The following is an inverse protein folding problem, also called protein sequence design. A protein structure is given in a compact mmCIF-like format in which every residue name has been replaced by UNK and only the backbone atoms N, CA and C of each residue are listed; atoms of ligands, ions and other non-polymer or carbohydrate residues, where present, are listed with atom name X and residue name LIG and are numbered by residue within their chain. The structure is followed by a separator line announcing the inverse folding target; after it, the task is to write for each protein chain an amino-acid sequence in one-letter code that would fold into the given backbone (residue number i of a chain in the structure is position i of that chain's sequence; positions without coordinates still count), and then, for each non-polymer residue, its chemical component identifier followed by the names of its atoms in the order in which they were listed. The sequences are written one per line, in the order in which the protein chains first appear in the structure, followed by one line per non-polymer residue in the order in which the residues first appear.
data_IF_541539180881
#
_entry.id   IF_541539180881
#
_cell.length_a   1.000
_cell.length_b   1.000
_cell.length_c   1.000
_cell.angle_alpha   90.00
_cell.angle_beta   90.00
_cell.angle_gamma   90.00
#
_symmetry.space_group_name_H-M   'P 1'
#
loop_
_entity.id
_entity.type
_entity.pdbx_description
1 polymer ?
#
# COMPACT_ATOMS: atom_id res chain seq x y z
N UNK A 1 8.52 15.56 14.21
CA UNK A 1 8.37 14.97 12.74
C UNK A 1 8.86 15.70 11.87
N UNK A 2 10.10 14.91 10.96
CA UNK A 2 10.64 15.53 10.17
C UNK A 2 10.36 15.37 9.11
N UNK A 3 9.78 16.12 8.32
CA UNK A 3 9.09 15.59 6.89
C UNK A 3 10.55 16.43 6.30
N UNK A 4 10.99 15.52 5.79
CA UNK A 4 12.39 15.42 4.90
C UNK A 4 11.94 15.86 3.64
N UNK A 5 12.36 17.39 3.17
CA UNK A 5 11.75 18.53 1.89
C UNK A 5 12.43 17.56 0.92
N UNK A 6 11.13 17.74 -0.25
CA UNK A 6 11.79 17.04 -1.06
C UNK A 6 11.50 15.25 -1.13
N UNK A 7 11.19 15.03 -0.27
CA UNK A 7 10.38 13.01 -0.22
C UNK A 7 9.05 12.65 -0.77
N UNK A 8 8.67 12.03 -1.35
CA UNK A 8 7.11 11.92 -1.60
C UNK A 8 6.31 11.23 -0.45
N UNK A 9 7.59 11.20 0.79
CA UNK A 9 6.78 10.27 1.81
C UNK A 9 6.14 11.54 2.53
N UNK A 10 4.82 11.56 3.00
CA UNK A 10 3.95 12.51 4.27
C UNK A 10 4.17 11.62 5.33
N UNK A 11 4.60 10.81 5.80
CA UNK A 11 4.94 10.38 7.34
C UNK A 11 3.49 9.93 8.30
N UNK A 12 3.16 8.68 6.89
CA UNK A 12 2.19 8.17 7.47
C UNK A 12 2.05 7.08 8.38
N UNK A 13 1.44 7.34 9.50
CA UNK A 13 1.66 5.95 10.80
C UNK A 13 0.83 5.02 9.71
N UNK A 14 1.66 3.20 9.97
CA UNK A 14 0.87 1.99 9.46
C UNK A 14 -0.39 2.06 9.89
N UNK A 15 -0.68 1.98 11.56
CA UNK A 15 -1.67 1.28 11.71
C UNK A 15 -2.90 2.41 11.74
N UNK A 16 -2.75 3.62 12.22
CA UNK A 16 -3.77 4.37 11.76
C UNK A 16 -3.92 4.70 10.22
N UNK A 17 -3.46 4.08 9.66
CA UNK A 17 -3.63 4.64 7.76
C UNK A 17 -4.39 3.07 7.85
N UNK A 18 -3.88 2.37 8.03
CA UNK A 18 -4.91 0.43 7.97
C UNK A 18 -6.14 1.01 8.70
N UNK A 19 -6.20 1.60 9.82
CA UNK A 19 -7.74 1.45 10.13
C UNK A 19 -8.46 2.41 9.38
N UNK A 20 -7.57 3.74 8.89
CA UNK A 20 -8.86 4.24 8.34
C UNK A 20 -9.11 3.78 6.91
N UNK A 21 -8.28 2.85 6.35
CA UNK A 21 -8.96 2.31 5.04
C UNK A 21 -9.66 1.31 4.89
N UNK A 22 -9.60 0.36 5.95
CA UNK A 22 -10.83 -0.36 6.86
C UNK A 22 -12.17 0.05 7.29
N UNK A 23 -12.12 1.51 7.75
CA UNK A 23 -13.20 2.04 8.15
C UNK A 23 -13.76 2.57 7.13
N UNK A 24 -12.89 2.85 6.05
CA UNK A 24 -13.46 3.59 4.43
C UNK A 24 -13.99 2.34 4.09
N UNK A 25 -13.63 1.28 3.59
CA UNK A 25 -14.53 -0.03 3.49
C UNK A 25 -15.93 -0.18 4.02
N UNK A 26 -15.81 -0.05 5.23
CA UNK A 26 -17.06 -0.42 6.03
C UNK A 26 -18.01 0.39 5.63
N UNK A 27 -17.80 1.90 5.78
CA UNK A 27 -18.78 2.76 5.47
C UNK A 27 -19.29 2.82 3.79
N UNK A 28 -18.35 2.64 2.73
CA UNK A 28 -19.03 2.46 1.60
C UNK A 28 -19.70 1.25 0.92
N UNK A 29 -19.33 0.38 2.05
CA UNK A 29 -19.85 -1.35 1.22
C UNK A 29 -21.59 -1.31 1.27
N UNK A 30 -22.17 -2.18 0.53
CA UNK A 30 -23.33 -2.33 0.28
C UNK A 30 -23.73 -0.73 -0.50
N UNK A 31 -23.26 0.17 -0.21
CA UNK A 31 -23.79 1.90 -1.30
C UNK A 31 -24.05 1.58 -2.71
N UNK A 32 -25.49 1.65 -3.24
CA UNK A 32 -25.29 1.70 -4.25
C UNK A 32 -24.74 2.47 -5.15
N UNK A 33 -24.79 2.13 -6.83
CA UNK A 33 -24.18 3.27 -7.55
C UNK A 33 -22.53 2.73 -7.76
N UNK A 34 -22.32 3.03 -9.26
CA UNK A 34 -21.05 3.46 -9.69
C UNK A 34 -19.74 4.05 -8.91
N UNK A 35 -20.13 5.21 -8.37
CA UNK A 35 -19.42 6.11 -7.69
C UNK A 35 -18.35 5.58 -6.09
N UNK A 36 -19.89 4.66 -5.88
CA UNK A 36 -19.55 4.39 -4.40
C UNK A 36 -19.08 3.01 -4.54
N UNK A 37 -18.90 2.06 -5.91
CA UNK A 37 -18.16 1.29 -5.63
C UNK A 37 -16.74 1.36 -6.35
N UNK A 38 -16.65 2.51 -7.19
CA UNK A 38 -15.27 2.72 -7.56
C UNK A 38 -14.24 3.51 -6.62
N UNK A 39 -15.14 3.91 -5.28
CA UNK A 39 -14.60 4.47 -3.70
C UNK A 39 -13.80 3.34 -3.24
N UNK A 40 -14.99 2.26 -2.93
CA UNK A 40 -14.72 0.85 -2.50
C UNK A 40 -13.37 0.72 -3.21
N UNK A 41 -13.45 0.10 -4.45
CA UNK A 41 -12.46 -0.67 -5.25
C UNK A 41 -10.96 0.30 -5.46
N UNK A 42 -11.08 1.48 -4.64
CA UNK A 42 -9.92 1.72 -4.97
C UNK A 42 -9.03 2.07 -3.74
N UNK A 43 -10.33 1.79 -2.47
CA UNK A 43 -9.46 2.09 -0.99
C UNK A 43 -9.48 0.53 -0.78
N UNK A 44 -9.66 -0.52 -1.69
CA UNK A 44 -8.87 -1.82 -1.32
C UNK A 44 -7.97 -1.74 -2.31
N UNK A 45 -7.55 -1.28 -3.07
CA UNK A 45 -6.11 -1.35 -3.94
C UNK A 45 -4.89 -0.44 -3.29
N UNK A 46 -5.53 0.62 -2.56
CA UNK A 46 -4.91 1.22 -1.02
C UNK A 46 -4.32 0.36 -0.15
N UNK A 47 -5.24 -0.39 0.27
CA UNK A 47 -5.56 -1.76 1.69
C UNK A 47 -4.28 -2.54 0.97
N UNK A 48 -4.57 -3.00 -0.04
CA UNK A 48 -3.41 -4.06 -0.48
C UNK A 48 -2.25 -3.49 -0.83
N UNK A 49 -1.72 -2.22 -1.07
CA UNK A 49 -0.63 -1.44 -1.32
C UNK A 49 0.14 -1.42 0.29
N UNK A 50 -0.86 -0.64 0.83
CA UNK A 50 -0.90 -0.72 2.33
C UNK A 50 0.53 -1.75 3.19
N UNK A 51 -0.68 -3.21 2.71
CA UNK A 51 -0.37 -4.33 3.19
C UNK A 51 0.60 -5.03 3.13
N UNK A 52 0.82 -4.93 2.22
CA UNK A 52 2.08 -5.66 0.89
C UNK A 52 3.50 -4.44 0.64
N UNK A 53 3.74 -3.47 1.07
CA UNK A 53 4.49 -2.73 0.79
C UNK A 53 4.52 -2.19 -0.78
N UNK A 54 3.79 -2.83 -1.68
CA UNK A 54 3.90 -2.53 -3.10
C UNK A 54 3.61 -0.76 -4.02
N UNK A 55 3.82 -0.89 -4.95
CA UNK A 55 3.87 0.28 -5.47
C UNK A 55 2.07 0.48 -5.96
N UNK A 56 1.85 1.47 -5.85
CA UNK A 56 -0.04 1.15 -6.52
C UNK A 56 -0.08 0.50 -8.02
N UNK A 57 0.71 0.80 -8.64
CA UNK A 57 0.28 -0.10 -9.87
C UNK A 57 0.65 -1.28 -9.65
N UNK A 58 1.56 -2.12 -9.03
CA UNK A 58 1.35 -3.59 -8.40
C UNK A 58 0.08 -4.02 -7.84
N UNK A 59 -0.66 -3.19 -7.21
CA UNK A 59 -1.70 -3.07 -6.47
C UNK A 59 -2.49 -3.26 -6.77
N UNK A 60 -2.86 -2.11 -8.32
CA UNK A 60 -4.43 -2.31 -9.00
C UNK A 60 -3.98 -3.73 -10.30
N UNK A 61 -2.93 -4.20 -10.63
CA UNK A 61 -2.91 -5.30 -10.93
C UNK A 61 -3.57 -6.83 -9.63
N UNK A 62 -2.72 -6.57 -8.44
CA UNK A 62 -3.10 -7.06 -7.66
C UNK A 62 -4.92 -7.26 -7.22
N UNK A 63 -4.91 -6.28 -7.47
CA UNK A 63 -6.51 -6.56 -7.26
C UNK A 63 -7.32 -7.41 -7.97
N UNK A 64 -6.56 -6.49 -9.24
CA UNK A 64 -7.05 -7.79 -11.11
C UNK A 64 -6.91 -8.97 -11.19
N UNK A 65 -6.00 -9.23 -10.54
CA UNK A 65 -5.67 -11.08 -10.09
C UNK A 65 -6.45 -11.64 -9.35
N UNK A 66 -6.65 -11.09 -7.90
CA UNK A 66 -7.63 -11.36 -6.99
C UNK A 66 -9.61 -11.35 -7.43
N UNK A 67 -9.57 -10.38 -8.32
CA UNK A 67 -10.74 -10.45 -8.50
C UNK A 67 -11.22 -11.82 -9.66
N UNK A 68 -10.18 -12.04 -10.59
CA UNK A 68 -9.80 -13.05 -11.41
C UNK A 68 -9.88 -14.34 -11.05
N UNK A 69 -9.29 -14.31 -9.84
CA UNK A 69 -8.39 -15.78 -9.38
C UNK A 69 -9.33 -16.51 -7.79
N UNK A 70 -9.96 -15.33 -7.23
CA UNK A 70 -10.36 -15.70 -5.71
C UNK A 70 -9.44 -16.28 -5.25
N UNK A 71 -8.40 -16.53 -5.35
CA UNK A 71 -7.12 -17.13 -4.22
C UNK A 71 -6.78 -15.74 -3.20
N UNK A 72 -6.18 -16.00 -1.74
CA UNK A 72 -5.88 -15.74 -0.70
C UNK A 72 -3.87 -14.87 -1.33
N UNK A 73 -3.85 -15.50 -2.32
CA UNK A 73 -2.33 -14.87 -2.31
C UNK A 73 -2.17 -14.61 -4.14
N UNK A 74 -1.83 -14.08 -4.55
CA UNK A 74 -1.90 -13.72 -6.04
C UNK A 74 -0.35 -13.11 -6.62
N UNK A 75 -0.09 -13.31 -7.54
CA UNK A 75 1.47 -12.95 -7.94
C UNK A 75 0.89 -11.92 -9.12
N UNK A 76 1.88 -11.03 -9.03
CA UNK A 76 1.97 -9.45 -10.08
C UNK A 76 3.56 -9.17 -10.94
N UNK A 77 3.50 -9.04 -12.11
CA UNK A 77 4.79 -7.96 -11.96
C UNK A 77 5.11 -7.38 -11.29
N UNK A 78 6.01 -7.78 -11.26
CA UNK A 78 7.22 -6.19 -10.56
C UNK A 78 7.27 -4.91 -11.26
N UNK A 79 7.06 -3.81 -11.10
CA UNK A 79 6.76 -3.07 -12.14
C UNK A 79 8.45 -1.84 -12.18
N UNK A 80 9.18 -1.91 -13.16
CA UNK A 80 9.93 -1.06 -13.19
C UNK A 80 11.41 -1.46 -13.09
N UNK A 81 10.96 -3.14 -13.62
CA UNK A 81 12.84 -4.29 -13.85
C UNK A 81 12.90 -4.49 -15.22
N UNK A 82 14.49 -4.59 -15.22
CA UNK A 82 14.31 -5.03 -16.48
C UNK A 82 14.11 -6.46 -17.20
N UNK A 83 13.93 -7.67 -15.98
CA UNK A 83 13.70 -8.96 -16.79
C UNK A 83 11.89 -8.81 -16.15
N UNK A 84 11.51 -10.27 -16.46
CA UNK A 84 10.07 -10.44 -15.36
C UNK A 84 10.13 -11.08 -14.40
N UNK A 85 10.21 -10.50 -13.27
CA UNK A 85 10.17 -10.84 -11.63
C UNK A 85 8.63 -10.97 -11.33
N UNK A 86 7.86 -11.74 -10.77
CA UNK A 86 6.75 -12.01 -10.43
C UNK A 86 6.88 -11.76 -8.52
N UNK A 87 5.75 -11.28 -8.52
CA UNK A 87 5.85 -10.54 -6.24
C UNK A 87 4.28 -11.26 -6.24
N UNK A 88 4.60 -12.19 -5.02
CA UNK A 88 3.72 -12.38 -4.05
C UNK A 88 2.79 -11.33 -3.16
N UNK A 89 1.77 -11.38 -3.65
CA UNK A 89 1.10 -10.53 -2.59
C UNK A 89 -0.20 -10.81 -2.07
N UNK A 90 -0.01 -10.27 -0.77
CA UNK A 90 -1.14 -11.28 0.04
C UNK A 90 -2.52 -10.44 0.26
N UNK A 91 -3.81 -11.11 0.05
CA UNK A 91 -5.16 -10.47 -0.08
C UNK A 91 -4.94 -9.87 1.31
N UNK A 92 -5.14 -8.81 1.81
CA UNK A 92 -5.61 -8.38 3.33
C UNK A 92 -6.83 -8.90 3.82
N UNK A 93 -6.83 -9.65 5.13
CA UNK A 93 -7.43 -10.35 5.43
C UNK A 93 -9.21 -9.66 6.09
N UNK A 94 -9.23 -8.41 6.19
CA UNK A 94 -10.35 -7.34 6.51
C UNK A 94 -10.86 -7.35 5.10
N UNK A 95 -10.63 -7.97 3.71
CA UNK A 95 -11.42 -7.93 3.03
C UNK A 95 -12.98 -9.20 2.66
N UNK A 96 -13.58 -8.93 2.23
CA UNK A 96 -14.48 -9.48 2.06
C UNK A 96 -14.70 -10.15 0.56
N UNK A 97 -15.51 -11.29 0.40
CA UNK A 97 -15.96 -11.72 -1.12
C UNK A 97 -17.07 -10.89 -1.79
N UNK A 98 -17.64 -9.60 -0.83
CA UNK A 98 -18.66 -9.17 -0.99
C UNK A 98 -17.81 -7.76 -2.23
N UNK A 99 -16.63 -7.50 -0.99
CA UNK A 99 -15.98 -6.39 -2.05
C UNK A 99 -15.04 -6.93 -3.23
N UNK A 100 -14.69 -7.77 -2.73
CA UNK A 100 -14.21 -8.75 -4.60
C UNK A 100 -15.44 -8.20 -5.34
N UNK A 101 -16.48 -8.77 -5.62
CA UNK A 101 -17.58 -8.97 -6.24
C UNK A 101 -17.81 -7.44 -6.70
N UNK A 102 -17.50 -6.53 -5.38
CA UNK A 102 -17.52 -4.97 -5.63
C UNK A 102 -16.63 -4.38 -6.80
N UNK A 103 -15.09 -5.02 -6.46
CA UNK A 103 -14.37 -4.62 -7.35
C UNK A 103 -14.32 -5.09 -8.60
N UNK A 104 -15.13 -6.30 -8.89
CA UNK A 104 -15.52 -6.65 -10.45
C UNK A 104 -15.82 -6.36 -11.63
N UNK A 105 -17.14 -5.63 -10.57
CA UNK A 105 -18.13 -4.97 -11.34
C UNK A 105 -17.87 -3.54 -12.10
N UNK A 106 -16.81 -2.95 -11.35
CA UNK A 106 -16.12 -1.64 -11.43
C UNK A 106 -14.54 -1.66 -12.38
N UNK A 107 -13.67 -3.11 -12.67
CA UNK A 107 -13.07 -3.39 -12.91
C UNK A 107 -11.83 -2.15 -14.09
N UNK A 108 -13.10 -1.81 -14.82
CA UNK A 108 -12.43 -0.97 -16.24
C UNK A 108 -12.22 0.66 -15.91
N UNK A 109 -12.91 0.54 -14.24
CA UNK A 109 -12.34 1.73 -13.56
C UNK A 109 -10.92 2.60 -12.62
N UNK A 110 -10.67 0.56 -12.55
CA UNK A 110 -9.80 0.39 -11.61
C UNK A 110 -8.16 0.92 -12.32
N UNK A 111 -7.92 2.24 -12.20
CA UNK A 111 -6.29 2.64 -13.11
C UNK A 111 -5.85 3.33 -12.31
N UNK A 112 -4.31 2.74 -12.42
CA UNK A 112 -3.43 4.00 -10.97
C UNK A 112 -3.97 5.06 -11.22
N UNK A 113 -4.20 6.00 -11.93
CA UNK A 113 -3.93 7.31 -11.85
C UNK A 113 -5.42 7.85 -10.89
N UNK A 114 -6.42 7.18 -11.24
CA UNK A 114 -7.82 7.17 -10.60
C UNK A 114 -7.64 7.10 -9.07
N UNK A 115 -6.93 5.78 -8.84
CA UNK A 115 -6.33 5.39 -7.30
C UNK A 115 -5.51 6.78 -7.23
N UNK A 116 -4.54 7.33 -7.62
CA UNK A 116 -3.58 8.08 -7.15
C UNK A 116 -4.29 9.60 -6.87
N UNK A 117 -5.69 10.06 -7.80
CA UNK A 117 -6.30 11.08 -7.67
C UNK A 117 -7.40 11.11 -6.66
N UNK A 118 -7.70 9.37 -6.26
CA UNK A 118 -8.98 9.13 -4.96
C UNK A 118 -8.01 9.59 -3.88
N UNK A 119 -6.91 8.75 -3.53
CA UNK A 119 -6.07 9.01 -2.73
C UNK A 119 -5.91 10.41 -1.87
N UNK A 120 -5.62 11.26 -3.12
CA UNK A 120 -5.34 12.67 -2.99
C UNK A 120 -6.16 13.24 -2.81
N UNK A 121 -6.97 13.42 -3.24
CA UNK A 121 -8.74 13.95 -2.87
C UNK A 121 -9.36 13.65 -1.73
N UNK A 122 -9.45 12.58 -1.24
CA UNK A 122 -10.76 12.11 -0.89
C UNK A 122 -10.04 11.38 0.44
N UNK A 123 -8.80 11.30 0.96
CA UNK A 123 -8.32 10.58 2.10
C UNK A 123 -6.81 11.95 2.35
N UNK A 124 -6.20 12.79 1.33
CA UNK A 124 -5.55 13.71 1.56
C UNK A 124 -4.25 13.45 1.75
N UNK A 125 -3.78 12.07 1.40
CA UNK A 125 -2.47 11.53 0.91
C UNK A 125 -2.12 10.85 -0.55
N UNK A 126 -0.92 10.81 -0.43
CA UNK A 126 -0.73 10.46 -1.89
C UNK A 126 -0.15 8.78 -1.61
N UNK A 127 0.09 7.79 -2.74
CA UNK A 127 -0.03 6.28 -2.35
C UNK A 127 1.80 6.07 -2.36
N UNK A 128 2.29 6.97 -2.46
CA UNK A 128 4.06 6.55 -2.40
C UNK A 128 4.44 5.96 -1.11
N UNK A 129 3.74 7.07 0.01
CA UNK A 129 3.93 7.27 1.24
C UNK A 129 2.87 6.03 1.89
N UNK A 130 2.03 5.18 1.35
CA UNK A 130 1.57 4.06 2.09
C UNK A 130 2.74 3.27 2.32
N UNK A 131 3.73 2.97 0.77
CA UNK A 131 4.92 1.84 0.65
C UNK A 131 5.91 2.34 2.09
N UNK A 132 6.28 3.50 2.15
CA UNK A 132 6.90 3.84 3.52
C UNK A 132 6.27 3.79 4.71
N UNK A 133 4.92 3.82 4.98
CA UNK A 133 4.04 3.03 6.38
C UNK A 133 4.78 2.05 6.89
N UNK A 134 4.07 0.97 5.65
CA UNK A 134 4.47 -0.53 6.09
C UNK A 134 6.13 -0.50 6.24
N UNK A 135 6.97 0.06 5.45
CA UNK A 135 8.27 -0.14 5.39
C UNK A 135 8.92 0.14 7.03
N UNK A 136 8.30 1.45 7.62
CA UNK A 136 8.37 1.64 8.60
C UNK A 136 7.69 0.74 9.91
N UNK A 137 6.81 0.52 9.57
CA UNK A 137 6.53 -0.37 10.28
C UNK A 137 7.23 -1.62 10.78
N UNK A 138 7.55 -1.71 9.55
CA UNK A 138 8.19 -3.23 9.23
C UNK A 138 9.71 -3.05 10.43
N UNK A 139 10.25 -1.94 10.10
CA UNK A 139 11.39 -1.31 10.66
C UNK A 139 11.43 -1.32 12.58
N UNK A 140 9.82 -0.90 12.81
CA UNK A 140 9.83 -1.07 14.29
C UNK A 140 9.43 -2.13 14.70
N UNK A 141 9.17 -3.11 13.83
CA UNK A 141 9.19 -4.95 14.63
C UNK A 141 10.26 -5.42 14.25
N UNK A 142 11.03 -4.56 14.32
CA UNK A 142 12.66 -5.00 14.37
C UNK A 142 13.19 -6.10 12.67
N UNK A 143 12.31 -6.07 11.91
CA UNK A 143 12.20 -6.69 10.64
C UNK A 143 13.78 -6.12 10.00
N UNK A 144 14.63 -7.23 9.67
CA UNK A 144 15.81 -6.50 9.15
C UNK A 144 15.59 -6.20 7.78
N UNK A 145 16.11 -4.74 7.44
CA UNK A 145 16.44 -4.32 6.14
C UNK A 145 16.85 -5.05 4.74
N UNK A 146 17.36 -6.11 5.17
CA UNK A 146 17.34 -7.15 3.67
C UNK A 146 16.12 -8.06 3.84
N UNK A 147 15.50 -8.29 4.76
CA UNK A 147 13.81 -8.97 4.41
C UNK A 147 12.61 -8.02 4.00
N UNK A 148 12.97 -6.58 4.23
CA UNK A 148 12.56 -5.58 3.93
C UNK A 148 12.57 -5.37 2.70
N UNK A 149 13.64 -5.58 2.46
CA UNK A 149 14.32 -5.08 0.83
C UNK A 149 13.63 -6.06 -0.19
N UNK A 150 13.57 -7.53 -0.05
CA UNK A 150 13.07 -8.52 -0.35
C UNK A 150 11.20 -8.36 -0.58
N UNK A 151 10.89 -8.00 0.58
CA UNK A 151 9.40 -7.78 0.87
C UNK A 151 8.99 -6.65 -0.47
N UNK A 152 9.49 -6.34 -0.62
CA UNK A 152 9.11 -4.58 -0.94
C UNK A 152 9.60 -3.85 -2.48
N UNK A 153 10.39 -5.21 -2.95
CA UNK A 153 11.52 -5.83 -4.21
C UNK A 153 11.88 -4.12 -4.90
N UNK A 154 12.68 -3.45 -3.17
CA UNK A 154 13.63 -2.49 -3.66
C UNK A 154 15.01 -3.30 -3.99
N UNK A 155 15.45 -2.28 -5.26
CA UNK A 155 16.54 -2.72 -6.25
C UNK A 155 17.86 -2.25 -5.65
N UNK A 156 17.76 -1.37 -4.57
CA UNK A 156 19.08 -0.98 -3.82
C UNK A 156 18.77 -0.73 -2.16
N UNK A 157 19.82 -1.59 -1.26
CA UNK A 157 19.02 -1.85 -0.15
C UNK A 157 19.04 -0.37 0.36
N UNK A 158 20.07 0.38 0.05
CA UNK A 158 20.30 1.75 0.88
C UNK A 158 19.26 2.30 0.69
N UNK A 159 18.32 2.38 -0.20
CA UNK A 159 16.33 3.13 -0.06
C UNK A 159 15.92 2.87 1.15
N UNK A 160 16.19 1.86 1.37
CA UNK A 160 15.97 1.12 3.06
C UNK A 160 16.77 1.48 3.99
N UNK A 161 17.83 1.34 3.98
CA UNK A 161 18.71 1.96 4.84
C UNK A 161 18.57 3.47 5.36
N UNK A 162 18.75 4.18 4.21
CA UNK A 162 18.48 5.58 5.00
C UNK A 162 17.41 5.93 5.13
N UNK A 163 15.99 5.07 5.43
CA UNK A 163 14.88 5.46 5.96
C UNK A 163 14.96 5.02 7.41
N UNK A 164 15.60 3.92 7.45
CA UNK A 164 15.73 2.82 8.86
C UNK A 164 16.55 3.83 10.17
N UNK A 165 17.82 4.29 9.18
CA UNK A 165 19.29 4.57 9.71
C UNK A 165 18.99 6.20 10.03
N UNK A 166 18.11 6.93 9.44
CA UNK A 166 17.90 8.22 9.88
C UNK A 166 16.29 8.49 10.98
N UNK A 167 16.35 7.51 10.91
CA UNK A 167 15.15 6.96 11.94
C UNK A 167 15.45 6.82 13.27
N UNK A 168 16.02 5.40 12.96
CA UNK A 168 16.94 4.99 14.07
C UNK A 168 18.41 5.93 14.98
N UNK A 169 18.83 6.72 14.21
CA UNK A 169 19.73 7.97 14.78
C UNK A 169 18.84 8.86 15.46
N UNK A 170 17.40 9.83 14.50
CA UNK A 170 17.11 10.47 15.22
C UNK A 170 16.39 9.66 16.67
N UNK A 171 15.90 8.52 16.40
CA UNK A 171 15.33 7.94 17.98
C UNK A 171 16.23 7.99 19.00
N UNK A 172 17.32 7.63 18.74
CA UNK A 172 18.42 6.86 19.56
C UNK A 172 19.42 9.00 20.11
N UNK A 173 19.50 9.77 19.37
CA UNK A 173 19.59 10.79 19.55
C UNK A 173 18.45 11.64 20.84
N UNK A 174 17.32 11.05 20.66
CA UNK A 174 16.47 11.68 22.09
C UNK A 174 16.26 10.64 23.44
N UNK A 175 17.12 9.50 23.05
CA UNK A 175 17.26 8.68 24.32
C UNK A 175 18.47 9.31 25.32
N UNK A 176 19.86 10.03 24.43
CA UNK A 176 20.87 9.89 24.49
C UNK A 176 21.00 11.40 25.09
N UNK A 177 20.10 12.32 24.71
CA UNK A 177 20.00 14.10 25.00
C UNK A 177 18.77 14.23 26.86
#
# INVERSE_FOLDING_TARGET
MVVLRGTWDQGLDYEKTKRLLVEKIKQVRGAKGVRARCALAYTCVLLFQLRNGSRVSEAVDAVKEWVKTKKKEVEVPVRKHRFLELRKMVVPEELREEDRLDCASVLEYIKTANVEMFARRSLGFNTHSLRYARITHLVKKGVSPSLIAKITHHRRLDYVLRYTEQKAADELNREIA
#
